data_IF_326148443810
#
_entry.id   IF_326148443810
#
_cell.length_a   1.000
_cell.length_b   1.000
_cell.length_c   1.000
_cell.angle_alpha   90.00
_cell.angle_beta   90.00
_cell.angle_gamma   90.00
#
_symmetry.space_group_name_H-M   'P 1'
#
loop_
_entity.id
_entity.type
_entity.pdbx_description
1 polymer ?
#
# COMPACT_ATOMS: atom_id res chain seq x y z
N UNK A 1 71.74 23.36 -3.50
CA UNK A 1 71.49 22.04 -3.85
C UNK A 1 70.47 21.44 -3.30
N UNK A 2 69.13 21.33 -3.71
CA UNK A 2 67.92 20.96 -3.27
C UNK A 2 68.10 19.33 -2.30
N UNK A 3 67.22 19.47 -1.09
CA UNK A 3 66.95 17.90 -0.60
C UNK A 3 65.77 17.87 0.00
N UNK A 4 65.01 16.87 -0.66
CA UNK A 4 63.15 16.68 -1.21
C UNK A 4 62.90 16.67 0.68
N UNK A 5 61.83 17.10 1.09
CA UNK A 5 60.65 16.69 0.81
C UNK A 5 60.23 15.41 1.14
N UNK A 6 59.16 15.31 2.19
CA UNK A 6 58.27 14.19 2.85
C UNK A 6 58.04 13.69 3.85
N UNK A 7 56.61 13.74 3.90
CA UNK A 7 55.36 13.00 5.58
C UNK A 7 56.12 13.33 6.54
N UNK A 8 54.78 13.82 7.36
CA UNK A 8 53.84 13.24 7.33
C UNK A 8 52.41 14.23 8.27
N UNK A 9 51.58 14.44 7.14
CA UNK A 9 50.24 14.80 7.78
C UNK A 9 49.50 14.61 9.03
N UNK A 10 49.31 16.05 9.98
CA UNK A 10 48.53 15.52 10.89
C UNK A 10 47.81 14.82 10.71
N UNK A 11 47.40 13.95 12.48
CA UNK A 11 46.64 12.71 12.15
C UNK A 11 45.21 13.42 12.36
N UNK A 12 44.53 13.45 11.57
CA UNK A 12 43.13 13.80 11.10
C UNK A 12 42.02 12.72 12.22
N UNK A 13 42.09 13.36 13.42
CA UNK A 13 41.19 13.31 14.60
C UNK A 13 39.16 13.58 13.95
N UNK A 14 38.65 12.97 14.25
CA UNK A 14 37.20 13.17 14.00
C UNK A 14 36.23 12.81 12.99
N UNK A 15 36.73 11.57 12.71
CA UNK A 15 35.45 11.10 11.45
C UNK A 15 34.62 10.15 12.28
N UNK A 16 34.07 10.03 13.10
CA UNK A 16 33.28 9.37 13.73
C UNK A 16 31.89 9.99 13.98
N UNK A 17 31.16 10.33 13.48
CA UNK A 17 29.82 11.44 13.67
C UNK A 17 28.76 10.92 12.17
N UNK A 18 27.44 10.37 12.63
CA UNK A 18 26.73 10.07 11.48
C UNK A 18 26.60 9.24 10.41
N UNK A 19 27.14 8.09 10.32
CA UNK A 19 26.54 6.42 9.56
C UNK A 19 24.85 6.66 10.80
N UNK A 20 24.25 7.77 10.40
CA UNK A 20 22.63 7.67 10.95
C UNK A 20 22.34 6.83 10.03
N UNK A 21 22.19 5.35 10.64
CA UNK A 21 21.59 3.86 10.43
C UNK A 21 20.43 4.09 9.66
N UNK A 22 20.36 4.50 8.53
CA UNK A 22 18.88 4.80 7.96
C UNK A 22 17.98 3.21 8.70
N UNK A 23 17.56 3.08 10.33
CA UNK A 23 16.46 2.38 10.60
C UNK A 23 15.83 2.38 9.54
N UNK A 24 15.65 1.52 8.50
CA UNK A 24 14.44 1.14 8.22
C UNK A 24 14.00 0.31 9.11
N UNK A 25 12.74 0.85 9.43
CA UNK A 25 11.91 -0.30 10.68
C UNK A 25 11.44 -1.24 10.27
N UNK A 26 10.99 -2.32 10.64
CA UNK A 26 10.67 -3.78 10.00
C UNK A 26 9.56 -3.58 10.01
N UNK A 27 8.86 -4.31 8.86
CA UNK A 27 7.31 -3.86 8.40
C UNK A 27 6.58 -4.04 9.81
N UNK A 28 5.63 -3.48 9.90
CA UNK A 28 4.26 -4.21 10.36
C UNK A 28 3.18 -4.35 9.56
N UNK A 29 3.08 -5.67 8.60
CA UNK A 29 2.09 -6.05 7.98
C UNK A 29 0.66 -6.71 8.97
N UNK A 30 -0.32 -5.63 7.96
CA UNK A 30 -1.15 -6.08 8.66
C UNK A 30 -2.60 -6.58 7.59
N UNK A 31 -3.64 -7.62 7.81
CA UNK A 31 -4.74 -7.84 7.21
C UNK A 31 -6.42 -7.14 7.19
N UNK A 32 -6.07 -6.08 6.32
CA UNK A 32 -7.81 -6.00 6.65
C UNK A 32 -8.57 -6.55 5.53
N UNK A 33 -9.56 -7.41 6.08
CA UNK A 33 -10.54 -7.89 5.46
C UNK A 33 -12.06 -7.58 5.12
N UNK A 34 -12.60 -7.63 4.44
CA UNK A 34 -14.16 -6.97 4.25
C UNK A 34 -14.73 -7.80 3.28
N UNK A 35 -16.11 -7.96 3.48
CA UNK A 35 -17.13 -8.78 2.79
C UNK A 35 -18.35 -8.30 2.88
N UNK A 36 -19.13 -8.31 2.21
CA UNK A 36 -20.35 -7.76 2.48
C UNK A 36 -21.07 -8.30 1.24
N UNK A 37 -22.60 -8.87 1.49
CA UNK A 37 -23.47 -9.54 0.91
C UNK A 37 -24.14 -8.53 0.00
N UNK A 38 -24.72 -9.47 -0.97
CA UNK A 38 -25.18 -8.89 -2.21
C UNK A 38 -26.70 -7.82 -1.72
N UNK A 39 -27.40 -8.61 -0.89
CA UNK A 39 -28.62 -7.91 -0.20
C UNK A 39 -29.60 -7.70 -1.36
N UNK A 40 -30.25 -6.27 -1.79
CA UNK A 40 -30.79 -5.70 -2.78
C UNK A 40 -30.02 -5.16 -3.73
N UNK A 41 -28.71 -5.05 -3.83
CA UNK A 41 -28.00 -4.44 -5.17
C UNK A 41 -28.17 -4.99 -6.14
N UNK A 42 -28.42 -3.82 -7.38
CA UNK A 42 -29.21 -4.17 -8.37
C UNK A 42 -27.36 -4.12 -9.60
N UNK A 43 -26.84 -2.82 -9.15
CA UNK A 43 -26.02 -2.40 -9.20
C UNK A 43 -24.55 -1.96 -8.37
N UNK A 44 -23.14 -2.37 -8.62
CA UNK A 44 -22.47 -2.07 -8.13
C UNK A 44 -21.39 -1.01 -8.85
N UNK A 45 -21.23 0.63 -8.22
CA UNK A 45 -20.14 1.27 -8.58
C UNK A 45 -18.55 1.22 -7.53
N UNK A 46 -17.56 1.05 -8.30
CA UNK A 46 -16.23 0.60 -7.71
C UNK A 46 -15.47 1.74 -7.63
N UNK A 47 -14.81 2.55 -7.41
CA UNK A 47 -14.11 3.69 -6.93
C UNK A 47 -12.38 3.09 -6.01
N UNK A 48 -11.62 2.49 -7.01
CA UNK A 48 -10.45 2.05 -6.39
C UNK A 48 -9.08 2.85 -6.28
N UNK A 49 -8.58 3.95 -5.35
CA UNK A 49 -7.69 4.61 -5.45
C UNK A 49 -6.26 3.43 -5.20
N UNK A 50 -5.42 3.07 -5.56
CA UNK A 50 -4.43 2.25 -5.45
C UNK A 50 -2.93 2.49 -6.21
N UNK A 51 -2.38 3.04 -5.51
CA UNK A 51 -0.84 3.01 -5.74
C UNK A 51 -0.21 2.16 -6.05
N UNK A 52 0.38 1.87 -4.79
CA UNK A 52 1.73 0.14 -4.89
C UNK A 52 1.17 -1.08 -4.84
N UNK A 53 2.29 -1.73 -4.97
CA UNK A 53 2.07 -3.12 -4.57
C UNK A 53 1.27 -4.04 -5.95
N UNK A 54 0.69 -5.30 -5.31
CA UNK A 54 0.17 -5.96 -6.22
C UNK A 54 -1.37 -6.17 -5.98
N UNK A 55 -2.27 -5.83 -7.39
CA UNK A 55 -3.50 -5.70 -7.80
C UNK A 55 -4.47 -6.83 -8.40
N UNK A 56 -5.04 -8.04 -7.67
CA UNK A 56 -5.60 -8.69 -8.20
C UNK A 56 -7.28 -8.65 -8.02
N UNK A 57 -7.84 -8.98 -9.15
CA UNK A 57 -9.32 -8.57 -9.49
C UNK A 57 -10.11 -10.09 -10.03
N UNK A 58 -11.36 -10.53 -9.32
CA UNK A 58 -11.86 -11.73 -9.78
C UNK A 58 -13.04 -11.57 -9.55
N UNK A 59 -13.44 -12.03 -10.43
CA UNK A 59 -15.15 -12.08 -10.74
C UNK A 59 -15.68 -13.28 -9.59
N UNK A 60 -16.38 -13.18 -8.79
CA UNK A 60 -17.05 -14.60 -7.63
C UNK A 60 -18.39 -14.91 -8.27
N UNK A 61 -19.03 -16.14 -7.83
CA UNK A 61 -19.97 -16.37 -8.36
C UNK A 61 -20.51 -16.80 -6.53
N UNK A 62 -20.33 -16.08 -5.82
CA UNK A 62 -20.68 -16.24 -4.32
C UNK A 62 -21.73 -15.22 -4.02
N UNK A 63 -22.48 -15.16 -3.01
CA UNK A 63 -23.23 -14.70 -2.10
C UNK A 63 -23.37 -13.45 -1.47
N UNK A 64 -21.86 -13.32 -2.21
CA UNK A 64 -21.29 -11.48 -1.74
C UNK A 64 -21.17 -10.66 -3.24
N UNK A 65 -21.65 -9.21 -2.85
CA UNK A 65 -21.47 -8.07 -3.35
C UNK A 65 -19.60 -8.08 -4.04
N UNK A 66 -19.01 -7.87 -2.75
CA UNK A 66 -17.77 -7.71 -3.02
C UNK A 66 -17.04 -8.49 -1.30
N UNK A 67 -15.97 -8.90 -1.62
CA UNK A 67 -15.01 -9.08 -0.77
C UNK A 67 -13.88 -9.10 -0.94
N UNK A 68 -12.76 -8.62 0.21
CA UNK A 68 -11.46 -8.22 -0.40
C UNK A 68 -10.64 -8.45 1.13
N UNK A 69 -9.10 -9.23 0.75
CA UNK A 69 -8.00 -9.31 1.34
C UNK A 69 -7.11 -8.04 1.04
N UNK A 70 -6.70 -7.25 2.08
CA UNK A 70 -5.88 -6.21 1.63
C UNK A 70 -4.85 -6.40 3.02
N UNK A 71 -3.36 -6.97 2.41
CA UNK A 71 -2.20 -6.54 3.06
C UNK A 71 -1.58 -5.42 3.20
N UNK A 72 -1.31 -5.03 4.20
CA UNK A 72 -0.51 -3.46 4.08
C UNK A 72 0.34 -3.33 5.35
N UNK A 73 1.61 -2.57 4.96
CA UNK A 73 2.45 -2.24 6.11
C UNK A 73 1.61 -0.73 7.06
N UNK A 74 1.15 -1.28 7.99
CA UNK A 74 0.20 -0.22 9.01
C UNK A 74 1.01 1.02 9.12
N UNK A 75 2.52 0.87 9.50
CA UNK A 75 3.55 2.04 9.40
C UNK A 75 3.57 3.41 8.35
N UNK A 76 2.76 2.78 7.29
CA UNK A 76 3.19 3.42 5.48
C UNK A 76 2.05 4.09 4.94
N UNK A 77 0.76 3.06 5.84
CA UNK A 77 -0.27 3.49 4.66
C UNK A 77 -1.46 3.07 5.37
N UNK A 78 -2.51 3.81 5.67
CA UNK A 78 -3.70 3.58 6.13
C UNK A 78 -5.38 3.98 4.94
N UNK A 79 -5.55 2.69 4.90
CA UNK A 79 -6.48 2.47 3.92
C UNK A 79 -7.58 2.60 4.30
N UNK A 80 -8.56 3.66 3.50
CA UNK A 80 -9.85 4.21 3.70
C UNK A 80 -10.74 3.60 2.76
N UNK A 81 -11.71 2.96 3.86
CA UNK A 81 -13.24 2.07 3.07
C UNK A 81 -14.29 2.69 2.97
N UNK A 82 -14.86 3.46 1.93
CA UNK A 82 -16.15 3.99 2.18
C UNK A 82 -17.19 3.01 1.28
N UNK A 83 -18.46 2.57 1.94
CA UNK A 83 -19.25 2.23 1.40
C UNK A 83 -20.90 2.13 1.79
N UNK A 84 -21.54 2.67 0.56
CA UNK A 84 -22.88 2.97 0.79
C UNK A 84 -23.53 1.43 0.11
N UNK A 85 -24.75 1.28 0.77
CA UNK A 85 -25.76 -0.05 0.10
C UNK A 85 -26.83 0.50 -0.60
N UNK A 86 -27.45 0.10 -1.23
CA UNK A 86 -29.04 0.44 -2.14
C UNK A 86 -28.83 -0.25 -3.61
N UNK A 87 -29.81 0.34 -4.03
CA UNK A 87 -30.34 -0.31 -5.32
C UNK A 87 -29.09 -0.32 -6.12
N UNK A 88 -28.04 0.85 -5.91
CA UNK A 88 -27.14 1.11 -6.76
C UNK A 88 -26.54 1.32 -5.50
N UNK A 89 -25.09 -0.07 -5.47
CA UNK A 89 -23.86 0.51 -4.40
C UNK A 89 -22.92 0.80 -4.67
N UNK A 90 -21.92 1.82 -3.57
CA UNK A 90 -20.81 1.92 -3.76
C UNK A 90 -19.97 1.51 -2.90
N UNK A 91 -19.00 1.80 -3.21
CA UNK A 91 -17.44 1.32 -2.82
C UNK A 91 -16.49 1.99 -3.00
N UNK A 92 -15.42 2.52 -2.16
CA UNK A 92 -14.43 3.17 -2.05
C UNK A 92 -13.72 2.97 -1.92
N UNK A 93 -12.30 2.43 -2.32
CA UNK A 93 -11.45 2.19 -1.46
C UNK A 93 -10.06 3.13 -1.75
N UNK A 94 -9.45 3.50 -0.61
CA UNK A 94 -8.28 4.06 -1.04
C UNK A 94 -7.01 3.95 -0.29
N UNK A 95 -6.30 3.29 -0.87
CA UNK A 95 -4.79 2.48 -0.35
C UNK A 95 -3.38 4.01 -0.47
N UNK A 96 -4.03 4.88 0.11
CA UNK A 96 -2.76 6.10 0.11
C UNK A 96 -1.35 5.65 1.24
N UNK A 97 -0.19 5.61 0.35
CA UNK A 97 1.16 5.10 0.82
C UNK A 97 1.88 6.80 1.73
N UNK A 98 0.91 7.47 3.09
CA UNK A 98 2.13 8.43 3.08
C UNK A 98 3.21 8.50 3.63
N UNK A 99 3.97 9.62 2.75
CA UNK A 99 5.32 9.73 3.13
C UNK A 99 6.28 8.76 3.30
N UNK A 100 7.08 8.70 2.14
CA UNK A 100 8.55 7.92 2.18
C UNK A 100 8.85 8.26 0.79
N UNK A 101 10.29 9.27 0.87
CA UNK A 101 11.21 9.30 0.44
C UNK A 101 12.39 7.83 1.03
N UNK A 102 11.88 6.98 1.60
CA UNK A 102 12.45 6.01 1.74
C UNK A 102 12.39 4.78 0.24
N UNK A 103 13.42 4.35 -0.01
CA UNK A 103 13.79 3.19 -0.96
C UNK A 103 13.05 1.86 -0.36
N UNK A 104 12.48 1.84 0.14
CA UNK A 104 11.94 0.47 0.92
C UNK A 104 10.65 -0.07 -0.11
N UNK A 105 10.80 -1.37 0.16
CA UNK A 105 9.83 -2.22 -1.18
C UNK A 105 8.64 -1.48 -0.52
N UNK A 106 7.27 -1.25 -1.27
CA UNK A 106 6.14 -0.51 -1.23
C UNK A 106 5.35 -1.85 -1.35
N UNK A 107 5.47 -2.61 -0.22
CA UNK A 107 4.53 -4.26 -0.32
C UNK A 107 2.79 -3.37 0.20
N UNK A 108 1.98 -3.53 -0.86
CA UNK A 108 0.78 -3.67 -0.29
C UNK A 108 0.13 -4.36 -1.58
N UNK A 109 -0.70 -5.42 -1.28
CA UNK A 109 -1.05 -6.78 -2.19
C UNK A 109 -2.58 -6.59 -1.45
N UNK A 110 -3.62 -6.32 -2.62
CA UNK A 110 -5.10 -6.32 -2.54
C UNK A 110 -5.32 -7.31 -3.57
N UNK A 111 -6.46 -8.66 -3.08
CA UNK A 111 -7.25 -8.85 -3.67
C UNK A 111 -8.90 -8.68 -3.90
N UNK A 112 -9.32 -8.99 -4.34
CA UNK A 112 -10.92 -8.22 -4.99
C UNK A 112 -11.56 -9.18 -5.38
N UNK A 113 -12.89 -9.28 -5.07
CA UNK A 113 -13.75 -10.49 -5.36
C UNK A 113 -15.08 -9.62 -5.41
N UNK A 114 -15.39 -9.45 -6.60
CA UNK A 114 -16.86 -8.71 -7.00
C UNK A 114 -17.64 -9.50 -7.90
N UNK A 115 -19.01 -9.52 -7.31
CA UNK A 115 -20.01 -10.60 -8.01
C UNK A 115 -19.95 -10.20 -9.23
N UNK A 116 -20.47 -11.71 -9.84
CA UNK A 116 -20.62 -11.49 -11.27
C UNK A 116 -22.41 -11.20 -11.32
N UNK A 117 -23.09 -11.37 -10.88
CA UNK A 117 -24.62 -11.17 -10.60
C UNK A 117 -25.17 -9.78 -10.55
N UNK A 118 -24.41 -9.02 -10.45
CA UNK A 118 -24.94 -7.96 -10.69
C UNK A 118 -24.13 -6.82 -11.80
N UNK A 119 -24.48 -5.91 -12.66
CA UNK A 119 -23.32 -4.86 -13.42
C UNK A 119 -22.59 -4.13 -12.71
N UNK A 120 -21.26 -4.06 -13.04
CA UNK A 120 -19.68 -3.53 -12.39
C UNK A 120 -19.70 -2.09 -12.59
N UNK A 121 -19.42 -1.30 -12.29
CA UNK A 121 -19.06 0.27 -13.14
C UNK A 121 -17.49 0.60 -12.11
N UNK A 122 -16.93 -0.01 -12.99
CA UNK A 122 -15.43 0.53 -12.27
C UNK A 122 -14.30 1.50 -12.76
N UNK A 123 -13.72 2.19 -11.52
CA UNK A 123 -12.89 3.29 -11.42
C UNK A 123 -11.41 2.64 -11.05
N UNK A 124 -10.48 2.98 -11.48
CA UNK A 124 -9.06 3.21 -11.11
C UNK A 124 -8.23 4.21 -11.27
#
# INVERSE_FOLDING_TARGET
MKKALISLVAGLVLMTAGCGSIIDEPPDYQVMRESRPIGTAKEMALTLKYDVGMLDISKSSEADLFSFDLEYDRRRTTPKLDFEAGDRASMRLEVDTSNSLSAGRRDSDLTLRLSEKVPLDLDL
#
